data_IF_534398515862
#
_entry.id   IF_534398515862
#
_cell.length_a   1.000
_cell.length_b   1.000
_cell.length_c   1.000
_cell.angle_alpha   90.00
_cell.angle_beta   90.00
_cell.angle_gamma   90.00
#
_symmetry.space_group_name_H-M   'P 1'
#
loop_
_entity.id
_entity.type
_entity.pdbx_description
1 polymer ?
#
# COMPACT_ATOMS: atom_id res chain seq x y z
N UNK A 1 -40.61 -39.11 -46.35
CA UNK A 1 -39.23 -39.28 -46.69
C UNK A 1 -38.57 -38.47 -45.36
N UNK A 2 -38.72 -39.50 -44.27
CA UNK A 2 -37.84 -40.07 -43.42
C UNK A 2 -36.83 -39.31 -43.20
N UNK A 3 -36.75 -39.67 -41.61
CA UNK A 3 -35.70 -39.31 -40.80
C UNK A 3 -34.77 -40.18 -40.42
N UNK A 4 -33.25 -39.90 -39.93
CA UNK A 4 -32.76 -40.38 -39.08
C UNK A 4 -31.52 -39.83 -38.71
N UNK A 5 -31.38 -39.74 -37.24
CA UNK A 5 -29.79 -40.01 -36.70
C UNK A 5 -28.60 -40.61 -37.34
N UNK A 6 -27.64 -40.09 -36.99
CA UNK A 6 -26.13 -41.00 -36.40
C UNK A 6 -25.33 -40.60 -35.21
N UNK A 7 -25.58 -40.22 -34.18
CA UNK A 7 -24.46 -41.68 -34.06
C UNK A 7 -22.86 -41.95 -33.27
N UNK A 8 -22.38 -41.61 -32.28
CA UNK A 8 -21.41 -41.55 -31.51
C UNK A 8 -20.80 -43.25 -31.93
N UNK A 9 -19.37 -43.08 -31.88
CA UNK A 9 -18.98 -44.53 -32.01
C UNK A 9 -17.47 -44.39 -31.05
N UNK A 10 -17.37 -44.99 -29.98
CA UNK A 10 -16.08 -45.65 -28.53
C UNK A 10 -15.30 -46.81 -29.85
N UNK A 11 -14.05 -46.34 -29.29
CA UNK A 11 -13.39 -48.05 -29.97
C UNK A 11 -12.47 -48.02 -28.68
N UNK A 12 -12.08 -49.18 -27.94
CA UNK A 12 -11.50 -49.76 -26.75
C UNK A 12 -10.40 -50.91 -26.95
N UNK A 13 -9.66 -51.12 -26.44
CA UNK A 13 -8.51 -51.91 -26.58
C UNK A 13 -8.06 -53.04 -27.20
N UNK A 14 -6.41 -53.23 -27.47
CA UNK A 14 -5.88 -54.66 -27.10
C UNK A 14 -4.46 -54.10 -26.52
N UNK A 15 -3.90 -54.99 -25.65
CA UNK A 15 -3.30 -55.11 -24.67
C UNK A 15 -1.67 -56.16 -25.40
N UNK A 16 -0.73 -55.83 -25.02
CA UNK A 16 0.74 -56.78 -24.74
C UNK A 16 1.61 -56.06 -23.89
N UNK A 17 2.54 -56.80 -23.50
CA UNK A 17 3.43 -56.64 -22.40
C UNK A 17 4.74 -57.51 -22.91
N UNK A 18 5.82 -56.29 -21.63
CA UNK A 18 6.75 -57.19 -21.73
C UNK A 18 8.11 -56.08 -21.20
N UNK A 19 8.26 -56.85 -20.39
CA UNK A 19 9.58 -56.77 -19.12
C UNK A 19 10.02 -55.21 -18.90
N UNK A 20 10.38 -55.02 -17.72
CA UNK A 20 11.69 -54.53 -16.95
C UNK A 20 13.02 -54.48 -17.38
N UNK A 21 14.11 -54.03 -17.17
CA UNK A 21 15.07 -53.76 -16.31
C UNK A 21 15.28 -52.91 -15.21
N UNK A 22 15.56 -53.35 -14.25
CA UNK A 22 15.90 -52.70 -13.06
C UNK A 22 17.15 -51.80 -13.16
N UNK A 23 16.75 -50.65 -12.08
CA UNK A 23 18.08 -50.21 -11.63
C UNK A 23 18.29 -48.55 -11.22
N UNK A 24 17.90 -47.85 -10.05
CA UNK A 24 18.45 -47.06 -9.46
C UNK A 24 17.52 -46.05 -9.02
N UNK A 25 17.28 -45.91 -7.33
CA UNK A 25 16.35 -45.07 -6.70
C UNK A 25 16.60 -43.30 -6.76
N UNK A 26 15.84 -42.59 -7.49
CA UNK A 26 15.74 -41.60 -7.45
C UNK A 26 15.63 -41.13 -6.32
N UNK A 27 16.81 -39.86 -5.30
CA UNK A 27 16.57 -39.20 -4.21
C UNK A 27 14.89 -38.74 -3.70
N UNK A 28 14.31 -39.87 -2.71
CA UNK A 28 13.46 -39.50 -1.93
C UNK A 28 13.49 -37.75 -1.49
N UNK A 29 12.58 -36.95 -2.08
CA UNK A 29 12.13 -35.32 -1.74
C UNK A 29 11.72 -35.80 -0.79
N UNK A 30 11.99 -35.08 0.90
CA UNK A 30 11.54 -34.86 1.93
C UNK A 30 10.42 -33.72 1.44
N UNK A 31 9.17 -35.02 0.69
CA UNK A 31 8.11 -33.64 0.72
C UNK A 31 7.45 -33.09 2.41
N UNK A 32 8.19 -32.06 2.87
CA UNK A 32 8.12 -31.30 4.19
C UNK A 32 6.19 -30.86 4.46
N UNK A 33 5.98 -31.60 5.15
CA UNK A 33 4.01 -31.52 5.17
C UNK A 33 3.49 -30.51 4.98
N UNK A 34 3.33 -29.84 4.06
CA UNK A 34 2.67 -28.93 3.37
C UNK A 34 1.26 -28.67 4.59
N UNK A 35 1.79 -27.20 5.06
CA UNK A 35 0.91 -26.79 6.34
C UNK A 35 -0.11 -26.60 5.27
N UNK A 36 -1.28 -27.00 6.15
CA UNK A 36 -2.45 -27.65 5.22
C UNK A 36 -3.06 -26.31 5.29
N UNK A 37 -3.29 -25.62 3.70
CA UNK A 37 -3.66 -24.18 3.32
C UNK A 37 -5.28 -24.00 4.13
N UNK A 38 -5.16 -22.93 5.05
CA UNK A 38 -6.35 -22.31 5.84
C UNK A 38 -6.83 -21.87 4.74
N UNK A 39 -7.94 -22.16 4.12
CA UNK A 39 -8.94 -21.29 3.14
C UNK A 39 -8.38 -20.29 3.71
N UNK A 40 -8.07 -18.62 3.03
CA UNK A 40 -7.64 -17.23 3.59
C UNK A 40 -9.39 -16.92 3.81
N UNK A 41 -9.91 -16.51 4.57
CA UNK A 41 -11.12 -15.81 4.84
C UNK A 41 -10.71 -14.58 4.96
N UNK A 42 -11.46 -13.85 4.05
CA UNK A 42 -11.66 -12.29 3.93
C UNK A 42 -13.15 -11.89 5.21
N UNK A 43 -12.44 -11.48 5.60
CA UNK A 43 -13.97 -11.29 6.78
C UNK A 43 -14.57 -10.12 6.56
N UNK A 44 -15.95 -10.24 5.93
CA UNK A 44 -17.03 -9.30 5.87
C UNK A 44 -17.62 -8.44 7.31
N UNK A 45 -17.66 -7.28 7.43
CA UNK A 45 -18.09 -6.24 8.73
C UNK A 45 -18.72 -5.38 7.85
N UNK A 46 -19.83 -5.71 8.85
CA UNK A 46 -21.10 -4.67 8.72
C UNK A 46 -21.24 -4.34 10.00
N UNK A 47 -22.47 -3.35 9.71
CA UNK A 47 -22.71 -2.90 11.18
C UNK A 47 -23.12 -3.63 12.53
N UNK A 48 -23.64 -4.83 12.67
CA UNK A 48 -24.25 -5.93 13.45
C UNK A 48 -22.56 -6.38 13.75
N UNK A 49 -21.61 -6.79 13.27
CA UNK A 49 -20.40 -7.40 14.10
C UNK A 49 -19.37 -6.31 13.94
N UNK A 50 -19.15 -4.85 13.28
CA UNK A 50 -17.93 -4.32 13.77
C UNK A 50 -17.46 -3.72 15.12
N UNK A 51 -18.36 -4.06 16.34
CA UNK A 51 -17.66 -3.65 17.43
C UNK A 51 -16.79 -5.37 17.80
N UNK A 52 -17.04 -6.26 16.96
CA UNK A 52 -16.32 -7.64 18.07
C UNK A 52 -14.96 -7.78 16.98
N UNK A 53 -15.69 -7.52 15.31
CA UNK A 53 -14.10 -7.48 14.75
C UNK A 53 -13.39 -6.59 14.94
N UNK A 54 -13.52 -5.24 15.24
CA UNK A 54 -12.70 -3.65 15.32
C UNK A 54 -11.78 -4.12 17.34
N UNK A 55 -12.64 -5.26 18.41
CA UNK A 55 -11.37 -5.67 19.18
C UNK A 55 -10.63 -6.95 18.76
N UNK A 56 -10.99 -7.52 17.88
CA UNK A 56 -9.77 -8.59 16.94
C UNK A 56 -8.61 -7.78 16.62
N UNK A 57 -9.14 -6.55 15.72
CA UNK A 57 -7.78 -5.77 14.85
C UNK A 57 -7.41 -5.29 15.89
N UNK A 58 -8.08 -4.64 17.11
CA UNK A 58 -6.54 -3.72 17.94
C UNK A 58 -5.72 -4.58 18.84
N UNK A 59 -6.52 -5.81 19.08
CA UNK A 59 -5.34 -7.28 19.65
C UNK A 59 -4.24 -6.99 18.23
N UNK A 60 -4.52 -7.42 17.30
CA UNK A 60 -3.58 -7.93 15.95
C UNK A 60 -2.55 -6.57 15.62
N UNK A 61 -2.96 -5.62 15.55
CA UNK A 61 -2.48 -4.46 15.13
C UNK A 61 -0.56 -4.50 15.59
N UNK A 62 -0.41 -4.49 17.25
CA UNK A 62 0.85 -4.84 17.42
C UNK A 62 1.44 -5.82 17.11
N UNK A 63 1.19 -6.79 17.06
CA UNK A 63 1.78 -8.31 16.46
C UNK A 63 2.22 -8.42 14.34
N UNK A 64 1.17 -7.93 13.84
CA UNK A 64 1.31 -7.55 12.55
C UNK A 64 1.25 -6.00 12.20
N UNK A 65 2.34 -5.41 12.45
CA UNK A 65 2.08 -4.06 12.25
C UNK A 65 2.46 -3.52 10.78
N UNK A 66 2.27 -4.61 9.98
CA UNK A 66 2.20 -4.26 8.36
C UNK A 66 1.09 -4.48 8.11
N UNK A 67 -0.25 -3.05 7.63
CA UNK A 67 -1.05 -2.78 6.99
C UNK A 67 -1.40 -2.61 5.83
N UNK A 68 -2.17 -3.49 4.73
CA UNK A 68 -1.90 -3.02 3.71
C UNK A 68 -4.09 -2.54 3.38
N UNK A 69 -4.12 -1.51 2.84
CA UNK A 69 -4.96 -0.60 2.37
C UNK A 69 -5.82 -0.85 0.91
N UNK A 70 -6.72 -0.68 0.71
CA UNK A 70 -7.29 -0.60 -0.25
C UNK A 70 -9.02 -0.55 -0.43
N UNK A 71 -9.41 0.62 -1.18
CA UNK A 71 -10.87 1.24 -0.89
C UNK A 71 -11.69 0.93 -2.35
N UNK A 72 -12.76 0.43 -1.77
CA UNK A 72 -14.01 0.15 -3.28
C UNK A 72 -15.20 2.46 -2.89
N UNK A 73 -15.34 2.71 -4.21
CA UNK A 73 -15.77 3.61 -4.14
C UNK A 73 -16.52 4.15 -5.44
N UNK A 74 -17.48 5.10 -5.79
CA UNK A 74 -17.79 5.01 -6.72
C UNK A 74 -18.13 6.01 -7.68
N UNK A 75 -16.42 5.95 -8.32
CA UNK A 75 -15.24 6.45 -9.20
C UNK A 75 -15.63 7.78 -9.36
N UNK A 76 -15.87 8.30 -10.11
CA UNK A 76 -15.11 10.21 -10.73
C UNK A 76 -16.19 10.64 -11.59
N UNK A 77 -16.61 11.31 -11.43
CA UNK A 77 -17.84 12.67 -12.05
C UNK A 77 -17.55 13.94 -12.38
N UNK A 78 -16.77 14.13 -11.31
CA UNK A 78 -16.44 15.66 -11.56
C UNK A 78 -14.93 16.04 -12.39
N UNK A 79 -14.71 17.02 -13.19
CA UNK A 79 -13.47 17.51 -13.80
C UNK A 79 -13.82 19.14 -13.72
N UNK A 80 -12.67 19.62 -12.68
CA UNK A 80 -12.92 21.05 -12.32
C UNK A 80 -12.36 21.66 -13.71
N UNK A 81 -13.01 22.90 -13.88
CA UNK A 81 -13.02 23.68 -14.95
C UNK A 81 -12.34 24.95 -14.50
N UNK A 82 -11.19 25.38 -15.19
CA UNK A 82 -10.88 26.88 -14.82
C UNK A 82 -9.24 26.69 -15.27
N UNK A 83 -8.89 27.69 -14.32
CA UNK A 83 -7.38 28.27 -14.46
C UNK A 83 -6.60 27.81 -13.21
N UNK A 84 -5.21 26.81 -13.61
CA UNK A 84 -4.58 26.40 -12.44
C UNK A 84 -3.14 27.17 -12.93
N UNK A 85 -2.39 27.65 -11.41
CA UNK A 85 -1.02 27.62 -11.42
C UNK A 85 -0.16 27.11 -11.59
N UNK A 86 -0.61 25.19 -11.25
CA UNK A 86 0.21 24.35 -11.52
C UNK A 86 -0.33 23.09 -12.00
N UNK A 87 0.14 21.70 -12.87
CA UNK A 87 -0.62 20.94 -12.85
C UNK A 87 -0.76 20.23 -11.48
N UNK A 88 0.03 20.41 -10.19
CA UNK A 88 -0.29 19.52 -8.85
C UNK A 88 -1.85 20.42 -8.35
N UNK A 89 -1.88 21.50 -8.92
CA UNK A 89 -2.95 22.09 -8.36
C UNK A 89 -4.65 21.77 -8.96
N UNK A 90 -4.26 21.59 -10.04
CA UNK A 90 -5.09 20.94 -10.96
C UNK A 90 -5.65 19.57 -10.42
N UNK A 91 -4.63 18.66 -10.24
CA UNK A 91 -4.76 16.81 -9.88
C UNK A 91 -5.41 17.34 -8.81
N UNK A 92 -4.79 17.75 -7.79
CA UNK A 92 -5.55 18.23 -6.44
C UNK A 92 -6.98 18.55 -6.48
N UNK A 93 -7.06 19.65 -7.30
CA UNK A 93 -8.89 19.61 -7.33
C UNK A 93 -9.75 18.70 -7.98
N UNK A 94 -9.05 18.28 -9.02
CA UNK A 94 -9.73 16.93 -9.62
C UNK A 94 -9.47 16.13 -8.05
N UNK A 95 -8.79 15.64 -7.56
CA UNK A 95 -9.03 14.71 -6.73
C UNK A 95 -10.20 15.44 -5.53
N UNK A 96 -9.81 15.90 -5.20
CA UNK A 96 -11.05 17.01 -4.50
C UNK A 96 -12.15 16.92 -4.46
N UNK A 97 -12.67 16.88 -5.73
CA UNK A 97 -13.80 17.55 -6.04
C UNK A 97 -14.80 16.83 -6.53
N UNK A 98 -14.15 15.54 -6.10
CA UNK A 98 -14.79 13.84 -6.63
C UNK A 98 -14.49 13.65 -5.35
N UNK A 99 -13.83 13.18 -4.31
CA UNK A 99 -13.94 12.88 -2.97
C UNK A 99 -14.65 13.48 -2.04
N UNK A 100 -15.20 14.96 -2.13
CA UNK A 100 -15.65 15.47 -1.42
C UNK A 100 -17.38 15.31 -1.25
N UNK A 101 -17.99 14.88 -2.77
CA UNK A 101 -19.29 14.62 -3.31
C UNK A 101 -19.68 13.11 -3.01
N UNK A 102 -18.71 12.48 -3.26
CA UNK A 102 -19.02 11.09 -3.13
C UNK A 102 -18.33 10.44 -2.06
N UNK A 103 -19.12 8.95 -1.36
CA UNK A 103 -18.80 8.43 0.02
C UNK A 103 -18.01 6.60 -0.51
N UNK A 104 -17.55 6.77 0.75
CA UNK A 104 -16.68 5.54 0.42
C UNK A 104 -18.12 4.06 -0.06
N UNK A 105 -17.48 3.20 -0.24
CA UNK A 105 -18.67 1.75 -0.48
C UNK A 105 -17.59 0.76 0.45
N UNK A 106 -16.46 0.36 0.59
CA UNK A 106 -15.71 -0.67 1.28
C UNK A 106 -14.18 0.03 1.56
N UNK A 107 -13.85 -0.66 2.95
CA UNK A 107 -12.56 -0.34 3.07
C UNK A 107 -11.67 -1.96 2.85
N UNK A 108 -10.45 -2.15 2.53
CA UNK A 108 -10.29 -3.05 3.10
C UNK A 108 -8.57 -3.08 3.95
N UNK A 109 -8.68 -4.05 5.12
CA UNK A 109 -7.44 -4.14 5.94
C UNK A 109 -6.56 -5.88 5.97
N UNK A 110 -5.67 -5.85 5.26
CA UNK A 110 -4.99 -7.36 5.11
C UNK A 110 -3.66 -6.70 6.32
N UNK A 111 -3.45 -7.46 7.22
CA UNK A 111 -2.53 -7.60 8.19
C UNK A 111 -1.56 -8.61 8.11
N UNK A 112 0.15 -8.05 7.79
CA UNK A 112 1.35 -8.82 7.78
C UNK A 112 2.26 -8.50 8.42
N UNK A 113 2.77 -9.85 9.04
CA UNK A 113 4.30 -9.35 10.29
C UNK A 113 5.01 -8.65 9.28
N UNK A 114 7.09 -8.49 10.08
CA UNK A 114 7.71 -7.85 9.09
C UNK A 114 8.52 -8.94 7.49
N UNK A 115 8.26 -10.03 7.94
CA UNK A 115 8.41 -11.01 7.19
C UNK A 115 7.31 -11.47 6.03
N UNK A 116 6.21 -10.61 6.16
CA UNK A 116 5.17 -10.85 5.05
C UNK A 116 4.05 -12.05 5.76
N UNK A 117 4.39 -12.46 6.84
CA UNK A 117 3.35 -13.11 7.25
C UNK A 117 2.05 -12.68 7.37
N UNK A 118 1.19 -14.00 7.00
CA UNK A 118 -0.15 -13.52 7.80
C UNK A 118 -0.67 -13.56 9.49
N UNK A 119 -1.60 -13.28 9.66
CA UNK A 119 -2.19 -14.05 10.95
C UNK A 119 -3.12 -15.07 10.40
N UNK A 120 -3.46 -16.11 11.53
CA UNK A 120 -4.51 -17.39 11.03
C UNK A 120 -5.56 -17.08 12.10
N UNK A 121 -6.85 -17.26 11.91
CA UNK A 121 -7.03 -18.03 10.38
C UNK A 121 -7.73 -16.74 9.72
N UNK A 122 -8.15 -15.42 10.35
CA UNK A 122 -8.36 -14.44 9.22
C UNK A 122 -7.36 -13.32 10.00
N UNK A 123 -6.89 -12.68 8.30
CA UNK A 123 -6.35 -11.82 8.27
C UNK A 123 -6.55 -10.40 7.35
N UNK A 124 -7.86 -10.74 6.69
CA UNK A 124 -8.36 -9.46 6.11
C UNK A 124 -9.79 -9.22 6.27
N UNK A 125 -9.84 -7.48 6.61
CA UNK A 125 -11.00 -7.34 6.77
C UNK A 125 -11.78 -6.55 5.99
N UNK A 126 -12.77 -6.86 5.33
CA UNK A 126 -13.27 -6.20 4.09
C UNK A 126 -14.78 -5.39 5.50
N UNK A 127 -14.38 -3.82 5.27
CA UNK A 127 -15.41 -2.99 5.81
C UNK A 127 -16.62 -2.65 5.21
N UNK A 128 -17.76 -3.41 5.27
CA UNK A 128 -19.07 -2.34 4.11
C UNK A 128 -19.50 -1.22 4.59
N UNK A 129 -19.36 -0.29 4.23
CA UNK A 129 -20.11 1.13 4.59
C UNK A 129 -21.47 1.06 4.18
N UNK A 130 -22.45 1.63 4.77
CA UNK A 130 -23.63 2.28 4.30
C UNK A 130 -23.36 3.14 2.94
N UNK A 131 -24.86 2.53 2.25
CA UNK A 131 -24.24 3.06 1.07
C UNK A 131 -26.02 3.15 0.60
N UNK A 132 -26.40 4.29 -0.02
CA UNK A 132 -27.94 4.19 -0.52
C UNK A 132 -27.62 5.03 -2.18
N UNK A 133 -27.77 3.86 -3.44
CA UNK A 133 -27.62 4.47 -4.47
C UNK A 133 -29.09 5.39 -4.86
N UNK A 134 -30.07 5.44 -4.34
CA UNK A 134 -31.12 6.36 -4.42
C UNK A 134 -30.79 7.96 -3.62
N UNK A 135 -29.81 8.29 -3.21
CA UNK A 135 -29.46 9.33 -2.20
C UNK A 135 -28.50 9.64 -2.53
N UNK A 136 -27.17 8.85 -2.91
CA UNK A 136 -25.86 9.30 -3.39
C UNK A 136 -24.99 9.44 -4.80
N UNK A 137 -24.41 10.04 -4.72
CA UNK A 137 -23.82 10.70 -6.37
C UNK A 137 -22.63 9.60 -6.62
N UNK A 138 -22.76 8.75 -7.16
CA UNK A 138 -22.08 7.64 -8.23
C UNK A 138 -21.72 8.20 -10.02
N UNK A 139 -20.55 7.08 -10.19
CA UNK A 139 -20.44 6.93 -11.53
C UNK A 139 -20.96 5.80 -12.14
N UNK A 140 -22.37 5.88 -12.80
CA UNK A 140 -23.09 4.78 -13.30
C UNK A 140 -21.74 3.54 -13.72
N UNK A 141 -21.09 3.59 -14.40
CA UNK A 141 -20.10 2.47 -15.01
C UNK A 141 -19.51 2.02 -13.86
N UNK A 142 -19.22 2.84 -12.77
CA UNK A 142 -18.76 2.09 -11.39
C UNK A 142 -19.66 1.45 -10.54
N UNK A 143 -20.83 2.08 -10.46
CA UNK A 143 -21.83 0.72 -9.81
C UNK A 143 -21.74 -0.36 -10.63
N UNK A 144 -22.14 -0.40 -12.12
CA UNK A 144 -22.01 -1.79 -12.91
C UNK A 144 -21.08 -2.60 -12.62
N UNK A 145 -20.26 -2.07 -12.61
CA UNK A 145 -18.25 -2.57 -12.28
C UNK A 145 -18.54 -3.32 -10.81
N UNK A 146 -18.99 -2.85 -9.85
CA UNK A 146 -19.17 -2.91 -8.64
C UNK A 146 -20.07 -4.25 -8.47
N UNK A 147 -20.76 -3.71 -8.92
CA UNK A 147 -22.35 -4.75 -8.93
C UNK A 147 -21.64 -6.24 -9.10
N UNK A 148 -20.91 -5.99 -10.73
CA UNK A 148 -20.31 -7.41 -11.49
C UNK A 148 -19.27 -8.03 -10.79
N UNK A 149 -18.58 -7.05 -9.71
CA UNK A 149 -17.57 -7.67 -8.62
C UNK A 149 -18.29 -8.51 -7.22
N UNK A 150 -19.55 -8.30 -7.29
CA UNK A 150 -19.94 -9.29 -6.23
C UNK A 150 -20.48 -8.53 -5.23
N UNK A 151 -20.45 -6.62 -5.29
CA UNK A 151 -20.74 -5.92 -4.54
C UNK A 151 -22.20 -5.75 -4.25
N UNK A 152 -23.07 -6.01 -2.87
CA UNK A 152 -24.49 -6.31 -2.88
C UNK A 152 -24.83 -4.88 -2.13
N UNK A 153 -25.20 -3.41 -3.36
CA UNK A 153 -25.80 -2.55 -2.76
C UNK A 153 -27.23 -2.79 -1.62
N UNK A 154 -27.64 -3.99 -1.49
CA UNK A 154 -29.24 -3.70 -0.77
C UNK A 154 -28.68 -3.86 0.44
N UNK A 155 -27.88 -4.84 0.80
CA UNK A 155 -27.07 -5.28 1.77
C UNK A 155 -25.68 -3.95 2.34
N UNK A 156 -25.49 -3.16 1.52
CA UNK A 156 -24.49 -1.78 1.82
C UNK A 156 -26.18 -0.97 2.34
N UNK A 157 -27.07 -0.63 1.56
CA UNK A 157 -27.89 0.33 1.92
C UNK A 157 -28.54 -0.56 3.50
N UNK A 158 -28.67 -1.85 3.76
CA UNK A 158 -29.67 -2.15 5.27
C UNK A 158 -28.71 -2.74 6.16
N UNK A 159 -27.64 -2.77 6.32
CA UNK A 159 -26.52 -3.50 6.96
C UNK A 159 -25.46 -2.86 7.01
N UNK A 160 -25.17 -1.67 6.20
CA UNK A 160 -23.94 -1.12 5.83
C UNK A 160 -23.35 -0.24 7.19
N UNK A 161 -22.01 -0.53 7.47
CA UNK A 161 -21.39 0.13 8.63
C UNK A 161 -21.32 2.18 8.26
N UNK A 162 -22.04 2.72 9.45
CA UNK A 162 -22.06 4.19 9.59
C UNK A 162 -20.96 4.51 9.69
N UNK A 163 -20.30 5.86 8.89
CA UNK A 163 -18.70 6.13 8.80
C UNK A 163 -18.57 7.00 10.27
N UNK A 164 -19.02 7.46 10.31
CA UNK A 164 -18.91 7.61 12.00
C UNK A 164 -18.44 6.63 13.03
N UNK A 165 -19.19 5.45 13.16
CA UNK A 165 -19.19 4.51 14.19
C UNK A 165 -17.63 3.47 13.72
N UNK A 166 -17.08 4.05 12.74
CA UNK A 166 -16.38 2.92 11.99
C UNK A 166 -14.82 3.98 12.41
N UNK A 167 -15.11 5.35 12.22
CA UNK A 167 -14.13 6.57 12.60
C UNK A 167 -13.63 6.39 13.66
N UNK A 168 -15.08 6.43 15.47
CA UNK A 168 -14.49 6.59 16.74
C UNK A 168 -13.72 5.26 16.85
N UNK A 169 -13.83 4.29 16.03
CA UNK A 169 -13.67 2.24 16.84
C UNK A 169 -12.21 2.49 15.69
N UNK A 170 -11.54 3.09 14.86
CA UNK A 170 -10.62 2.98 14.04
C UNK A 170 -9.48 4.04 14.54
N UNK A 171 -9.78 5.03 14.99
CA UNK A 171 -9.25 6.13 16.05
C UNK A 171 -8.54 5.14 17.40
N UNK A 172 -9.60 4.72 17.96
CA UNK A 172 -9.24 4.06 19.25
C UNK A 172 -8.52 2.94 19.33
N UNK A 173 -8.51 2.19 18.22
CA UNK A 173 -7.43 0.75 18.15
C UNK A 173 -6.00 0.64 18.18
N UNK A 174 -5.71 1.56 18.04
CA UNK A 174 -4.16 1.76 17.98
C UNK A 174 -3.59 1.11 16.61
N UNK A 175 -4.16 1.50 15.20
CA UNK A 175 -3.83 1.38 13.81
C UNK A 175 -3.31 3.08 13.44
N UNK A 176 -4.46 3.47 13.65
CA UNK A 176 -3.81 5.26 13.33
C UNK A 176 -3.13 5.84 13.88
N UNK A 177 -2.47 7.15 14.08
CA UNK A 177 -1.71 7.89 15.18
C UNK A 177 -0.23 7.02 15.10
N UNK A 178 0.09 5.82 14.94
CA UNK A 178 0.78 4.71 15.35
C UNK A 178 2.22 4.54 14.56
N UNK A 179 3.22 5.11 14.90
CA UNK A 179 4.72 5.00 14.64
C UNK A 179 5.33 3.81 14.60
N UNK A 180 4.21 2.76 14.88
CA UNK A 180 5.06 1.12 14.70
C UNK A 180 4.18 0.91 13.49
N UNK A 181 2.97 1.20 12.92
CA UNK A 181 2.39 0.80 12.02
C UNK A 181 2.63 1.24 10.63
N UNK A 182 2.70 0.56 9.72
CA UNK A 182 3.73 0.56 8.16
C UNK A 182 2.40 0.40 7.44
N UNK A 183 2.00 1.49 6.64
CA UNK A 183 0.99 1.61 5.89
C UNK A 183 1.27 0.99 4.69
N UNK A 184 0.75 0.24 3.51
CA UNK A 184 0.76 -0.22 2.17
C UNK A 184 -0.04 -0.28 1.40
N UNK A 185 -0.33 0.34 0.78
CA UNK A 185 -0.89 1.14 -0.56
C UNK A 185 -0.77 0.82 -2.10
N UNK A 186 -1.94 0.85 -2.98
CA UNK A 186 -1.53 0.73 -4.50
C UNK A 186 -2.22 2.24 -5.15
N UNK A 187 -1.39 2.94 -5.49
CA UNK A 187 -2.32 3.93 -6.40
C UNK A 187 -3.04 4.99 -5.04
N UNK A 188 -2.89 5.56 -4.40
CA UNK A 188 -3.96 5.43 -3.07
C UNK A 188 -4.39 7.45 -2.77
N UNK A 189 -3.97 7.81 -3.21
CA UNK A 189 -4.57 9.30 -3.59
C UNK A 189 -6.29 9.08 -3.06
N UNK A 190 -6.94 8.57 -3.51
CA UNK A 190 -8.36 8.29 -3.57
C UNK A 190 -8.76 7.22 -1.92
N UNK A 191 -8.43 6.49 -1.80
CA UNK A 191 -8.06 5.98 -0.90
C UNK A 191 -7.99 6.86 0.37
N UNK A 192 -7.04 8.09 0.92
CA UNK A 192 -6.64 8.22 1.74
C UNK A 192 -7.66 9.62 1.68
N UNK A 193 -7.75 10.23 0.46
CA UNK A 193 -9.06 10.64 0.56
C UNK A 193 -10.72 10.58 1.06
N UNK A 194 -10.72 9.22 1.09
CA UNK A 194 -11.82 8.54 1.89
C UNK A 194 -12.06 8.33 3.16
N UNK A 195 -10.44 7.54 4.11
CA UNK A 195 -9.97 7.77 4.73
C UNK A 195 -9.74 9.01 5.22
N UNK A 196 -9.35 10.02 4.89
CA UNK A 196 -9.76 11.84 5.38
C UNK A 196 -10.96 12.23 5.89
N UNK A 197 -12.30 12.14 4.95
CA UNK A 197 -13.84 12.17 5.39
C UNK A 197 -14.12 11.41 6.56
N UNK A 198 -13.98 9.66 6.57
CA UNK A 198 -13.90 8.94 7.78
C UNK A 198 -13.55 9.48 9.06
N UNK A 199 -12.02 9.86 8.82
CA UNK A 199 -11.48 10.51 10.33
C UNK A 199 -11.58 11.60 10.37
N UNK A 200 -11.70 12.92 9.80
CA UNK A 200 -12.04 13.93 10.18
C UNK A 200 -13.57 14.48 10.37
N UNK A 201 -14.34 13.45 9.90
CA UNK A 201 -15.80 13.38 10.05
C UNK A 201 -16.33 14.90 9.59
N UNK A 202 -15.37 15.04 8.49
CA UNK A 202 -16.26 16.40 7.62
C UNK A 202 -16.36 16.10 6.16
N UNK A 203 -17.03 17.11 5.04
CA UNK A 203 -17.50 16.17 4.00
C UNK A 203 -16.55 16.72 3.03
N UNK A 204 -15.96 17.97 3.21
CA UNK A 204 -14.85 18.31 2.76
C UNK A 204 -12.87 18.12 3.11
N UNK A 205 -12.38 17.73 1.91
CA UNK A 205 -11.09 18.00 1.96
C UNK A 205 -10.46 19.32 2.13
N UNK A 206 -9.33 19.51 3.08
CA UNK A 206 -8.58 21.03 3.09
C UNK A 206 -8.56 21.59 1.61
N UNK A 207 -8.34 23.09 1.93
CA UNK A 207 -8.12 23.72 0.60
C UNK A 207 -6.59 23.64 -0.30
N UNK A 208 -5.83 23.24 0.52
CA UNK A 208 -4.31 23.11 -0.09
C UNK A 208 -3.65 21.11 0.12
N UNK A 209 -3.08 20.74 -0.92
CA UNK A 209 -2.36 19.50 -1.04
C UNK A 209 -1.68 19.55 0.36
N UNK A 210 -1.07 20.62 0.70
CA UNK A 210 0.13 20.30 1.72
C UNK A 210 -0.69 20.46 3.19
N UNK A 211 -2.11 20.86 2.84
CA UNK A 211 -2.95 21.03 4.46
C UNK A 211 -3.25 18.96 4.00
N UNK A 212 -4.00 18.58 3.39
CA UNK A 212 -4.44 17.20 3.45
C UNK A 212 -3.13 16.43 3.44
N UNK A 213 -2.21 16.38 3.32
CA UNK A 213 -0.88 15.72 3.43
C UNK A 213 -0.51 15.86 4.74
N UNK A 214 -0.36 17.38 5.74
CA UNK A 214 -0.31 17.62 6.96
C UNK A 214 -1.41 16.17 7.82
N UNK A 215 -2.21 16.47 7.27
CA UNK A 215 -3.25 15.63 8.29
C UNK A 215 -3.44 14.37 7.62
N UNK A 216 -3.26 13.57 6.94
CA UNK A 216 -2.80 11.97 6.43
C UNK A 216 -1.39 11.75 7.06
N UNK A 217 -0.27 12.06 7.39
CA UNK A 217 0.73 12.30 7.96
C UNK A 217 0.63 11.88 9.83
N UNK A 218 -0.14 12.98 9.81
CA UNK A 218 -0.67 12.74 11.41
C UNK A 218 -1.27 11.51 11.58
N UNK A 219 -2.35 10.94 11.26
CA UNK A 219 -2.69 9.74 11.16
C UNK A 219 -2.10 8.12 10.38
N UNK A 220 -1.25 8.40 9.33
CA UNK A 220 -0.43 7.47 8.66
C UNK A 220 0.47 7.51 8.40
N UNK A 221 1.46 7.91 9.65
CA UNK A 221 3.16 8.35 9.92
C UNK A 221 3.68 7.76 9.25
N UNK A 222 3.24 6.39 8.19
CA UNK A 222 4.76 5.47 7.75
C UNK A 222 3.71 4.81 6.43
N UNK A 223 3.64 5.41 5.10
CA UNK A 223 2.96 5.18 4.33
C UNK A 223 3.84 4.41 3.35
N UNK A 224 4.02 3.34 2.20
CA UNK A 224 4.58 2.92 1.07
C UNK A 224 3.22 2.85 0.13
N UNK A 225 3.33 3.39 -0.92
CA UNK A 225 2.21 3.43 -2.10
C UNK A 225 3.07 2.85 -2.88
N UNK A 226 3.11 1.40 -3.46
CA UNK A 226 3.75 0.60 -4.66
C UNK A 226 3.96 1.20 -6.13
N UNK A 227 2.72 1.89 -6.03
CA UNK A 227 2.29 2.64 -7.46
C UNK A 227 3.45 3.74 -7.54
N UNK A 228 4.19 4.56 -6.49
CA UNK A 228 4.66 5.64 -6.23
C UNK A 228 6.46 5.15 -6.28
N UNK A 229 6.81 3.86 -5.53
CA UNK A 229 7.99 3.24 -5.33
C UNK A 229 8.45 2.78 -7.09
N UNK A 230 7.42 2.06 -7.73
CA UNK A 230 7.57 1.67 -8.85
C UNK A 230 7.22 2.64 -10.16
N UNK A 231 7.09 3.97 -9.88
CA UNK A 231 7.12 4.65 -10.76
C UNK A 231 8.41 5.44 -12.04
N UNK A 232 9.55 5.68 -11.12
CA UNK A 232 10.73 5.72 -11.75
C UNK A 232 11.94 4.66 -12.29
N UNK A 233 11.11 2.98 -12.31
CA UNK A 233 11.59 1.49 -12.49
C UNK A 233 11.83 1.63 -14.10
N UNK A 234 12.74 1.43 -14.35
CA UNK A 234 12.91 1.39 -16.55
C UNK A 234 12.04 -0.24 -16.84
N UNK A 235 12.07 -0.60 -16.18
CA UNK A 235 11.49 -2.33 -16.60
C UNK A 235 9.80 -1.86 -16.73
N UNK A 236 9.87 -2.76 -18.00
CA UNK A 236 8.16 -2.81 -18.91
C UNK A 236 7.36 -3.48 -17.63
N UNK A 237 7.51 -4.81 -17.35
CA UNK A 237 7.11 -5.41 -16.35
C UNK A 237 6.44 -4.77 -14.89
N UNK A 238 7.10 -3.72 -14.71
CA UNK A 238 6.90 -3.55 -13.75
C UNK A 238 6.12 -1.42 -13.80
N UNK A 239 5.37 -2.16 -14.98
CA UNK A 239 4.05 -0.63 -15.21
C UNK A 239 2.37 -1.79 -15.38
N UNK A 240 1.58 -0.92 -15.07
CA UNK A 240 0.04 -1.46 -14.82
C UNK A 240 -0.92 -1.01 -13.81
N UNK A 241 -1.86 -1.58 -13.77
CA UNK A 241 -2.70 -1.87 -12.66
C UNK A 241 -1.70 -2.82 -11.65
N UNK A 242 -2.83 -3.00 -10.61
CA UNK A 242 -2.49 -3.81 -9.22
C UNK A 242 -2.80 -5.77 -9.97
N UNK A 243 -3.46 -5.82 -10.07
CA UNK A 243 -3.68 -7.08 -11.02
C UNK A 243 -2.91 -7.56 -11.74
N UNK A 244 -2.31 -6.54 -12.86
CA UNK A 244 -1.19 -6.74 -14.15
C UNK A 244 0.49 -6.42 -13.35
N UNK A 245 0.99 -6.43 -12.55
CA UNK A 245 1.68 -6.23 -11.47
C UNK A 245 1.74 -7.86 -10.42
N UNK A 246 0.99 -8.24 -9.93
CA UNK A 246 0.25 -9.28 -9.25
C UNK A 246 0.82 -10.88 -10.43
N UNK A 247 -0.03 -10.69 -11.50
CA UNK A 247 0.43 -11.05 -12.20
C UNK A 247 1.54 -11.86 -13.21
N UNK A 248 2.68 -10.24 -13.20
CA UNK A 248 4.01 -10.45 -13.70
C UNK A 248 4.86 -11.50 -12.14
N UNK A 249 4.43 -10.83 -11.05
CA UNK A 249 4.77 -12.09 -9.75
C UNK A 249 4.37 -13.42 -9.44
N UNK A 250 3.47 -13.55 -10.48
CA UNK A 250 2.72 -15.11 -9.91
C UNK A 250 2.30 -14.87 -8.73
N UNK A 251 1.28 -13.67 -8.43
CA UNK A 251 0.63 -13.69 -7.24
C UNK A 251 -0.37 -14.16 -7.37
N UNK A 252 -1.17 -15.15 -6.73
CA UNK A 252 -2.76 -15.66 -6.61
C UNK A 252 -3.24 -14.60 -5.83
N UNK A 253 -4.50 -14.36 -6.84
CA UNK A 253 -5.75 -13.45 -6.05
C UNK A 253 -6.25 -14.44 -4.94
N UNK A 254 -7.02 -14.05 -3.78
CA UNK A 254 -8.05 -14.60 -3.21
C UNK A 254 -8.52 -13.70 -2.82
N UNK A 255 -10.39 -13.68 -2.76
CA UNK A 255 -11.29 -13.58 -2.56
C UNK A 255 -11.18 -12.82 -4.31
N UNK A 256 -12.71 -11.87 -4.52
CA UNK A 256 -13.18 -11.46 -5.78
C UNK A 256 -12.42 -9.91 -6.02
N UNK A 257 -11.87 -9.85 -7.45
CA UNK A 257 -11.39 -9.01 -7.74
C UNK A 257 -12.63 -7.39 -7.52
N UNK A 258 -12.04 -6.28 -7.65
CA UNK A 258 -12.83 -4.92 -7.79
C UNK A 258 -13.50 -5.18 -5.94
N UNK A 259 -13.02 -5.39 -4.86
CA UNK A 259 -13.43 -5.28 -3.74
C UNK A 259 -12.03 -5.35 -3.05
N UNK A 260 -12.74 -4.01 -1.63
CA UNK A 260 -11.45 -3.76 -1.10
C UNK A 260 -10.94 -5.10 -0.34
N UNK A 261 -11.19 -5.53 0.26
CA UNK A 261 -10.98 -6.91 1.13
C UNK A 261 -9.46 -7.62 0.21
N UNK A 262 -10.17 -8.42 -1.21
CA UNK A 262 -9.49 -9.25 -1.88
C UNK A 262 -8.10 -8.15 -2.50
N UNK A 263 -8.16 -7.03 -3.33
CA UNK A 263 -7.60 -5.80 -3.38
C UNK A 263 -6.25 -5.39 -2.35
N UNK A 264 -6.71 -5.12 -0.75
CA UNK A 264 -5.76 -5.01 0.34
C UNK A 264 -5.02 -6.09 0.45
N UNK A 265 -5.19 -7.41 0.21
CA UNK A 265 -4.42 -8.51 0.53
C UNK A 265 -3.49 -8.84 -0.37
N UNK A 266 -3.92 -8.65 -1.77
CA UNK A 266 -3.27 -8.54 -2.95
C UNK A 266 -1.85 -7.37 -3.14
N UNK A 267 -2.49 -6.41 -2.74
CA UNK A 267 -1.49 -5.09 -2.60
C UNK A 267 -0.42 -5.40 -1.47
N UNK A 268 -0.80 -6.03 -0.39
CA UNK A 268 0.50 -6.90 0.81
C UNK A 268 0.73 -7.62 0.02
N UNK A 269 0.55 -8.71 -0.14
CA UNK A 269 1.64 -9.72 -0.89
C UNK A 269 2.51 -8.86 -1.88
N UNK A 270 1.66 -8.17 -2.99
CA UNK A 270 2.62 -7.67 -3.93
C UNK A 270 3.73 -6.87 -3.36
N UNK A 271 3.80 -5.96 -2.05
CA UNK A 271 4.39 -5.54 -1.29
C UNK A 271 5.48 -6.17 -0.92
N UNK A 272 5.27 -7.40 -0.07
CA UNK A 272 6.81 -8.10 -0.02
C UNK A 272 7.06 -9.09 -0.42
N UNK A 273 6.58 -9.53 -1.98
CA UNK A 273 7.41 -9.98 -3.24
C UNK A 273 7.83 -9.07 -3.43
N UNK A 274 7.76 -7.25 -4.44
CA UNK A 274 8.69 -6.61 -4.46
C UNK A 274 9.79 -6.35 -3.27
N UNK A 275 9.89 -5.99 -2.03
CA UNK A 275 10.56 -6.13 -0.97
C UNK A 275 11.69 -7.00 -1.23
N UNK A 276 11.20 -8.28 -1.51
CA UNK A 276 11.89 -9.34 -1.50
C UNK A 276 13.27 -9.43 -3.06
N UNK A 277 12.04 -9.57 -4.10
CA UNK A 277 12.56 -9.19 -5.39
C UNK A 277 13.35 -8.33 -6.52
N UNK A 278 13.01 -7.11 -5.84
CA UNK A 278 13.12 -5.84 -6.95
C UNK A 278 13.44 -4.73 -5.98
N UNK A 279 12.94 -4.49 -5.10
CA UNK A 279 13.00 -2.65 -4.15
C UNK A 279 14.31 -3.13 -3.42
N UNK A 280 15.14 -1.99 -2.92
CA UNK A 280 15.69 -1.44 -2.51
C UNK A 280 15.76 -1.99 -0.93
N UNK A 281 16.97 -2.39 -0.14
CA UNK A 281 17.11 -2.83 1.04
C UNK A 281 16.33 -1.54 2.06
N UNK A 282 16.79 -0.53 1.75
CA UNK A 282 16.29 1.41 2.60
C UNK A 282 15.07 1.66 1.59
N UNK A 283 13.80 1.72 2.27
CA UNK A 283 12.76 2.29 1.90
C UNK A 283 12.11 3.42 2.46
N UNK A 284 13.23 4.27 3.81
CA UNK A 284 13.29 5.66 3.60
C UNK A 284 13.10 6.45 2.46
N UNK A 285 13.89 6.50 1.41
CA UNK A 285 13.16 7.85 0.25
C UNK A 285 11.54 7.08 -0.24
N UNK A 286 10.88 6.50 0.14
CA UNK A 286 9.46 6.31 -0.81
C UNK A 286 8.96 6.46 0.74
N UNK A 287 8.98 6.71 1.71
CA UNK A 287 7.84 7.22 2.77
C UNK A 287 7.14 8.19 2.70
N UNK A 288 6.05 8.19 3.10
CA UNK A 288 5.17 9.29 3.13
C UNK A 288 4.84 9.64 1.62
N UNK A 289 5.65 9.20 0.50
CA UNK A 289 5.37 9.52 -0.73
C UNK A 289 3.64 8.78 -1.48
N UNK A 290 2.63 9.59 -1.98
CA UNK A 290 1.19 9.10 -2.20
C UNK A 290 1.31 9.13 -3.89
N UNK A 291 1.03 7.98 -4.53
CA UNK A 291 1.01 8.49 -5.88
C UNK A 291 -0.49 9.02 -6.64
N UNK A 292 -0.34 10.11 -7.30
CA UNK A 292 -1.55 10.81 -7.69
C UNK A 292 -1.40 11.94 -7.06
N UNK A 293 -0.58 12.41 -6.12
CA UNK A 293 -0.02 13.63 -5.42
C UNK A 293 1.12 14.05 -4.80
N UNK A 294 1.48 15.30 -4.93
CA UNK A 294 2.42 15.60 -4.81
C UNK A 294 3.52 15.72 -5.94
N UNK A 295 2.88 16.09 -6.98
CA UNK A 295 3.44 16.09 -8.41
C UNK A 295 3.74 14.73 -9.11
N UNK A 296 3.40 13.81 -8.78
CA UNK A 296 3.96 12.79 -9.45
C UNK A 296 3.43 11.96 -10.41
N UNK A 297 2.02 12.92 -10.77
CA UNK A 297 1.53 12.26 -12.42
C UNK A 297 2.27 12.97 -13.39
N UNK A 298 2.49 12.25 -14.27
CA UNK A 298 3.43 12.43 -15.84
C UNK A 298 2.39 13.61 -16.43
N UNK A 299 2.82 14.63 -17.04
CA UNK A 299 2.29 15.93 -17.77
C UNK A 299 1.39 15.79 -18.91
N UNK A 300 1.34 14.47 -19.16
CA UNK A 300 0.73 13.67 -20.48
C UNK A 300 -0.51 13.68 -19.94
N UNK A 301 -0.92 13.40 -18.84
CA UNK A 301 -2.58 13.05 -18.14
C UNK A 301 -3.41 14.31 -18.20
N UNK A 302 -2.55 15.48 -17.83
CA UNK A 302 -2.94 17.02 -17.34
C UNK A 302 -3.31 18.19 -18.89
N UNK A 303 -3.31 16.83 -20.09
CA UNK A 303 -3.45 18.11 -21.28
C UNK A 303 -4.52 17.51 -21.95
N UNK A 304 -5.32 17.20 -21.71
CA UNK A 304 -6.93 16.51 -22.52
C UNK A 304 -8.00 16.87 -22.48
N UNK A 305 -8.08 18.09 -21.85
CA UNK A 305 -9.04 18.96 -21.72
C UNK A 305 -9.39 20.48 -22.04
N UNK A 306 -10.24 21.05 -23.01
CA UNK A 306 -9.90 22.51 -23.73
C UNK A 306 -10.52 23.67 -22.51
N UNK A 307 -11.01 23.17 -21.56
CA UNK A 307 -11.73 23.99 -20.62
C UNK A 307 -10.94 24.30 -19.81
N UNK A 308 -9.33 23.39 -19.64
CA UNK A 308 -8.53 23.65 -18.71
C UNK A 308 -7.08 24.04 -19.23
N UNK A 309 -7.19 25.39 -18.32
CA UNK A 309 -5.68 26.42 -18.28
C UNK A 309 -4.92 26.47 -17.16
N UNK A 310 -3.64 25.39 -17.84
CA UNK A 310 -2.69 25.57 -16.68
C UNK A 310 -1.51 26.94 -17.13
N UNK A 311 -1.09 27.50 -15.95
CA UNK A 311 -0.45 28.79 -16.40
C UNK A 311 0.72 28.06 -16.46
N UNK A 312 1.94 28.78 -17.28
CA UNK A 312 3.04 28.59 -17.80
C UNK A 312 4.02 29.92 -17.72
N UNK A 313 5.15 30.01 -17.75
CA UNK A 313 6.27 30.54 -17.14
C UNK A 313 6.62 31.78 -18.44
N UNK A 314 6.99 32.77 -18.80
CA UNK A 314 7.28 33.37 -19.51
C UNK A 314 7.98 32.92 -21.24
N UNK A 315 8.62 32.13 -20.82
CA UNK A 315 9.49 30.97 -21.91
C UNK A 315 8.02 29.90 -22.42
N UNK A 316 7.03 29.65 -22.26
CA UNK A 316 5.99 28.84 -22.37
C UNK A 316 6.24 27.25 -21.46
N UNK A 317 7.17 27.40 -20.80
CA UNK A 317 7.12 26.28 -19.37
C UNK A 317 5.89 26.34 -18.75
N UNK A 318 6.15 25.21 -17.93
CA UNK A 318 4.74 24.93 -16.80
C UNK A 318 5.96 25.37 -15.79
N UNK A 319 4.55 25.66 -14.80
CA UNK A 319 5.13 26.64 -13.30
C UNK A 319 5.56 25.26 -12.56
N UNK A 320 6.50 24.63 -11.94
CA UNK A 320 6.77 23.72 -11.19
C UNK A 320 6.00 23.81 -9.66
N UNK A 321 5.78 23.10 -9.07
CA UNK A 321 5.10 23.45 -7.24
C UNK A 321 6.08 23.82 -6.60
N UNK A 322 5.71 24.68 -5.93
CA UNK A 322 6.60 25.52 -4.56
C UNK A 322 7.15 24.48 -3.56
N UNK A 323 6.72 23.68 -3.51
CA UNK A 323 7.21 22.13 -2.60
C UNK A 323 7.85 21.25 -3.15
N UNK A 324 8.88 20.98 -3.78
CA UNK A 324 9.77 19.85 -4.22
C UNK A 324 10.99 19.86 -2.93
N UNK A 325 10.68 19.20 -1.71
CA UNK A 325 11.25 18.92 -0.62
C UNK A 325 11.79 17.41 -1.36
N UNK A 326 13.32 17.49 -1.76
CA UNK A 326 14.51 16.82 -2.30
C UNK A 326 14.32 15.74 -2.75
N UNK A 327 14.69 16.06 -3.75
CA UNK A 327 15.22 15.15 -4.68
C UNK A 327 16.88 15.55 -5.50
N UNK A 328 17.50 15.04 -4.65
CA UNK A 328 18.86 14.92 -5.45
C UNK A 328 18.83 13.77 -5.88
N UNK A 329 18.85 14.19 -6.95
CA UNK A 329 19.58 13.25 -8.27
C UNK A 329 18.97 11.40 -7.94
N UNK A 330 18.70 10.93 -9.09
CA UNK A 330 18.46 9.80 -9.09
C UNK A 330 19.83 8.62 -8.85
N UNK A 331 18.86 7.87 -8.05
CA UNK A 331 19.97 6.46 -7.44
C UNK A 331 20.74 5.65 -8.95
N UNK A 332 21.19 6.15 -9.44
CA UNK A 332 21.90 5.09 -10.70
C UNK A 332 23.36 5.45 -10.59
N UNK A 333 24.23 4.71 -9.52
CA UNK A 333 25.50 4.29 -10.08
C UNK A 333 26.53 3.15 -9.52
N UNK A 334 26.19 2.32 -10.44
CA UNK A 334 26.88 0.91 -10.29
C UNK A 334 28.72 1.38 -10.61
N UNK A 335 29.44 0.60 -9.69
CA UNK A 335 30.90 0.74 -9.34
C UNK A 335 31.92 0.88 -10.26
N UNK A 336 32.47 2.09 -10.64
CA UNK A 336 33.72 2.67 -11.17
C UNK A 336 34.68 3.29 -10.61
N UNK A 337 36.04 3.50 -9.79
CA UNK A 337 36.63 3.82 -9.27
C UNK A 337 37.51 5.25 -10.22
N UNK A 338 37.35 6.60 -9.47
CA UNK A 338 38.89 7.27 -9.01
C UNK A 338 38.42 8.95 -8.60
N UNK A 339 39.54 9.27 -7.74
CA UNK A 339 39.36 9.92 -6.69
C UNK A 339 39.17 12.03 -6.94
N UNK A 340 38.63 12.59 -6.20
CA UNK A 340 38.61 13.74 -5.59
C UNK A 340 38.91 14.92 -6.61
N UNK A 341 37.79 16.08 -6.20
CA UNK A 341 38.29 17.34 -5.95
C UNK A 341 37.72 18.19 -5.11
N UNK A 342 38.06 18.57 -4.16
CA UNK A 342 37.32 19.77 -3.10
C UNK A 342 36.66 21.32 -3.66
N UNK A 343 35.58 21.67 -3.27
CA UNK A 343 35.34 23.25 -3.63
C UNK A 343 34.27 23.14 -1.65
N UNK A 344 34.76 24.27 -1.30
CA UNK A 344 34.45 24.91 -0.13
C UNK A 344 33.40 25.87 -0.40
N UNK A 345 32.47 25.33 0.67
CA UNK A 345 31.32 27.10 0.43
C UNK A 345 31.65 28.37 1.13
N UNK A 346 31.55 29.59 0.67
CA UNK A 346 31.12 30.79 1.47
C UNK A 346 29.74 31.72 0.75
N UNK A 347 29.88 31.82 2.29
CA UNK A 347 27.80 32.42 2.61
C UNK A 347 27.53 33.38 1.90
N UNK A 348 26.46 34.27 1.82
CA UNK A 348 25.51 35.39 2.21
C UNK A 348 24.64 35.61 1.13
N UNK A 349 23.35 36.52 1.43
CA UNK A 349 22.45 36.96 0.91
C UNK A 349 20.81 36.70 1.93
N UNK A 350 21.06 37.33 2.54
CA UNK A 350 19.41 38.05 3.56
C UNK A 350 18.50 39.06 2.66
N UNK A 351 17.27 37.93 2.20
CA UNK A 351 16.40 39.42 1.73
C UNK A 351 14.85 39.42 2.75
N UNK A 352 14.32 40.08 3.45
CA UNK A 352 13.33 40.38 4.09
C UNK A 352 12.47 40.87 3.36
N UNK A 353 11.16 40.45 3.64
CA UNK A 353 10.07 41.18 2.76
C UNK A 353 8.95 40.65 2.90
N UNK A 354 8.00 41.66 3.47
CA UNK A 354 6.53 41.38 4.56
C UNK A 354 5.24 41.51 3.63
N UNK A 355 4.25 40.72 4.47
CA UNK A 355 2.91 40.81 4.46
C UNK A 355 2.48 39.81 3.42
N UNK A 356 1.07 38.92 3.43
CA UNK A 356 -0.12 39.11 4.17
C UNK A 356 -0.68 37.93 5.21
N UNK A 357 -0.75 38.31 6.35
CA UNK A 357 -1.59 36.59 7.08
C UNK A 357 -3.26 37.02 6.91
N UNK A 358 -3.90 36.47 6.40
CA UNK A 358 -4.90 35.76 6.63
C UNK A 358 -5.28 34.77 7.62
N UNK A 359 -5.78 35.70 8.96
CA UNK A 359 -5.73 35.16 10.35
C UNK A 359 -7.59 34.35 9.87
N UNK A 360 -7.38 33.27 9.60
CA UNK A 360 -8.41 32.81 9.58
C UNK A 360 -8.88 31.94 11.21
N UNK A 361 -10.09 32.52 11.38
CA UNK A 361 -10.11 32.48 12.94
C UNK A 361 -10.58 30.90 13.04
N UNK A 362 -9.76 30.39 14.21
CA UNK A 362 -9.56 28.98 14.21
C UNK A 362 -11.12 28.02 15.03
N UNK A 363 -11.87 28.50 14.72
CA UNK A 363 -13.29 28.05 15.12
C UNK A 363 -13.75 27.50 14.75
N UNK A 364 -14.01 26.96 13.50
CA UNK A 364 -14.61 26.40 12.46
C UNK A 364 -14.28 25.14 11.74
N UNK A 365 -12.99 24.57 12.54
CA UNK A 365 -12.38 23.56 11.45
C UNK A 365 -11.65 22.69 12.68
N UNK A 366 -11.83 22.46 13.75
CA UNK A 366 -11.95 21.49 14.45
C UNK A 366 -12.68 19.95 14.30
N UNK A 367 -11.84 19.32 14.13
CA UNK A 367 -12.32 17.79 13.51
C UNK A 367 -13.34 17.43 15.12
N UNK A 368 -14.00 16.26 15.40
CA UNK A 368 -14.38 15.78 16.11
C UNK A 368 -13.62 14.59 16.38
N UNK A 369 -12.80 13.85 15.49
CA UNK A 369 -11.82 12.91 16.12
C UNK A 369 -10.39 13.75 15.88
N UNK A 370 -9.98 14.82 15.37
CA UNK A 370 -8.77 15.45 15.77
C UNK A 370 -8.40 15.85 17.49
N UNK A 371 -9.66 15.79 18.12
CA UNK A 371 -9.04 15.69 19.53
C UNK A 371 -8.78 14.17 19.82
N UNK A 372 -9.60 13.13 19.84
CA UNK A 372 -9.08 11.97 20.17
C UNK A 372 -8.51 11.84 19.71
N UNK A 373 -7.71 12.00 18.48
CA UNK A 373 -6.71 11.25 17.88
C UNK A 373 -5.16 12.08 18.58
N UNK A 374 -5.70 13.14 18.79
CA UNK A 374 -4.06 13.83 19.73
C UNK A 374 -3.90 13.61 21.00
N UNK A 375 -5.07 12.79 21.53
CA UNK A 375 -5.20 11.98 23.01
C UNK A 375 -4.45 11.07 22.45
N UNK A 376 -4.89 10.13 21.90
CA UNK A 376 -4.69 9.05 21.77
C UNK A 376 -2.89 8.84 21.56
N UNK A 377 -2.36 9.62 20.98
CA UNK A 377 -0.71 10.07 20.30
C UNK A 377 -0.17 10.29 21.67
N UNK A 378 -1.15 10.63 22.40
CA UNK A 378 0.04 11.34 24.06
C UNK A 378 0.09 10.19 24.46
N UNK A 379 -1.28 9.16 24.61
CA UNK A 379 -1.05 8.10 25.17
C UNK A 379 -0.11 7.10 24.82
N UNK A 380 0.49 6.82 23.69
CA UNK A 380 1.38 5.85 23.26
C UNK A 380 2.42 6.02 23.87
N UNK A 381 3.23 4.68 24.59
CA UNK A 381 4.09 4.81 25.07
C UNK A 381 5.48 4.93 24.01
N UNK A 382 6.77 5.80 24.40
CA UNK A 382 8.01 6.40 23.63
C UNK A 382 8.42 4.89 22.90
N UNK A 383 8.98 5.33 21.97
CA UNK A 383 9.38 4.37 20.91
C UNK A 383 10.59 3.79 21.25
N UNK A 384 11.00 2.55 21.90
CA UNK A 384 12.00 1.58 22.32
C UNK A 384 13.19 2.57 21.79
N UNK A 385 13.66 3.70 22.79
CA UNK A 385 15.32 4.13 21.94
C UNK A 385 16.69 2.92 21.95
N UNK A 386 16.50 2.18 20.77
CA UNK A 386 17.51 1.58 20.62
C UNK A 386 18.78 2.30 20.46
N UNK A 387 19.80 1.93 21.45
CA UNK A 387 21.27 2.47 21.25
C UNK A 387 21.69 3.06 20.81
N UNK A 388 22.23 3.95 20.22
CA UNK A 388 22.77 4.49 19.09
C UNK A 388 24.34 3.54 19.43
N UNK A 389 24.84 2.84 18.13
CA UNK A 389 25.71 2.23 17.94
C UNK A 389 27.10 3.12 18.92
N UNK A 390 27.46 2.67 20.57
CA UNK A 390 28.54 3.40 21.20
C UNK A 390 29.52 2.66 20.32
N UNK A 391 30.10 3.37 19.43
CA UNK A 391 32.05 2.63 19.34
C UNK A 391 32.55 1.86 20.26
N UNK A 392 32.87 1.03 19.49
CA UNK A 392 33.97 -0.19 19.72
C UNK A 392 34.97 0.26 20.37
N UNK A 393 35.64 0.50 21.77
CA UNK A 393 36.86 0.53 22.17
C UNK A 393 37.45 -0.48 21.23
N UNK A 394 39.15 -0.03 20.72
CA UNK A 394 40.20 -0.64 20.24
C UNK A 394 40.63 -1.73 21.49
N UNK A 395 40.90 -2.74 21.14
CA UNK A 395 41.82 -4.21 21.63
C UNK A 395 42.89 -3.59 21.92
N UNK A 396 43.74 -4.02 22.66
CA UNK A 396 45.22 -3.93 22.30
C UNK A 396 45.54 -5.35 21.71
N UNK A 397 46.27 -4.88 20.84
CA UNK A 397 47.25 -6.30 20.98
C UNK A 397 48.28 -7.12 21.42
N UNK A 398 47.94 -7.77 22.52
CA UNK A 398 48.95 -8.76 22.97
C UNK A 398 48.55 -10.50 22.91
N UNK A 399 49.21 -11.27 22.00
CA UNK A 399 49.67 -12.59 22.13
C UNK A 399 49.97 -13.02 23.05
N UNK A 400 49.25 -14.28 23.85
CA UNK A 400 49.65 -15.46 24.36
C UNK A 400 48.80 -16.34 23.85
N UNK A 401 49.23 -17.65 24.02
CA UNK A 401 48.84 -19.20 23.77
C UNK A 401 47.82 -19.71 25.03
N UNK A 402 46.73 -20.38 24.54
CA UNK A 402 46.67 -21.43 25.37
C UNK A 402 45.91 -22.56 24.15
N UNK A 403 45.94 -23.74 24.28
CA UNK A 403 44.96 -24.57 22.94
C UNK A 403 43.56 -24.95 23.89
N UNK A 404 42.67 -25.45 23.76
CA UNK A 404 41.83 -26.51 23.68
C UNK A 404 40.49 -26.39 22.36
N UNK A 405 40.40 -27.82 21.98
CA UNK A 405 40.07 -28.22 20.66
C UNK A 405 38.64 -28.97 20.50
N UNK A 406 37.99 -28.15 19.62
CA UNK A 406 36.24 -28.94 19.34
C UNK A 406 36.90 -28.72 17.74
N UNK A 407 36.22 -29.85 17.04
CA UNK A 407 36.44 -30.00 15.26
C UNK A 407 35.59 -29.54 15.01
N UNK A 408 35.42 -29.23 13.69
CA UNK A 408 34.52 -29.01 12.62
C UNK A 408 34.65 -30.08 11.27
N UNK A 409 33.69 -30.88 10.94
CA UNK A 409 33.71 -31.94 10.35
C UNK A 409 34.13 -31.64 8.27
N UNK A 410 34.93 -32.43 7.90
CA UNK A 410 35.47 -32.03 6.60
C UNK A 410 34.80 -33.08 5.64
N UNK A 411 34.52 -32.53 4.45
CA UNK A 411 33.72 -33.43 3.67
C UNK A 411 34.80 -34.25 2.50
N UNK A 412 35.16 -35.62 2.62
CA UNK A 412 35.17 -36.25 1.02
C UNK A 412 34.42 -36.53 0.16
N UNK A 413 34.90 -36.26 -1.37
CA UNK A 413 34.85 -36.09 -2.43
C UNK A 413 33.42 -37.52 -3.13
N UNK A 414 33.55 -38.52 -1.89
CA UNK A 414 32.58 -39.64 -1.70
C UNK A 414 31.55 -39.84 -0.74
N UNK A 415 31.04 -38.10 -0.04
CA UNK A 415 30.26 -38.09 0.69
C UNK A 415 30.15 -39.12 2.39
N UNK A 416 31.43 -39.36 2.86
CA UNK A 416 31.72 -40.24 3.69
C UNK A 416 31.92 -39.64 4.86
N UNK A 417 31.00 -39.52 5.96
CA UNK A 417 32.11 -38.66 6.77
C UNK A 417 32.53 -38.92 8.13
N UNK A 418 33.58 -38.70 8.46
CA UNK A 418 34.61 -39.75 9.18
C UNK A 418 34.57 -38.65 10.67
N UNK A 419 34.34 -39.20 11.76
CA UNK A 419 34.62 -38.51 13.25
C UNK A 419 35.58 -38.90 13.43
N UNK A 420 36.12 -38.18 14.08
CA UNK A 420 37.21 -38.32 14.91
C UNK A 420 37.11 -38.01 16.02
#
# INVERSE_FOLDING_TARGET
MDSSHFMNRTVSFFTSSSSTPSGMPLPVHFILPTVASSSMVVQNVNCYNLEEEMQKISKLASKYPYIAIDTEFPGTLDIPMGTFETCADYEYALFKSNVDRMNIIQLGLSFFDEDGCQPGPIHTWQFNFRFNLEDELYAEDSIQMLEASGIDFAEHQTAGIEPNHFAERLVTSGIVCNETIRFLTFHSAYDFGYLYKLLEGKPTLPPTEAGFLDVIRMYFPKVFDIKYMLKDFPSPKLKGGLQDLADSFRLVRTGNQHQAGSDSALTGSLFFRLKRDVLPVRLDPFLGHIYGLSGVLALDRVRRLDNVIIRKNADGSLLLPTAFYGIKEPMMQAATSEPARQYIPHPSGLFSGMGVSHVATAEEYTSPYAKLAALVKQQQPPLPSFPHSHSMPALPHHFTSASSSGGYPTYGHDGTVYYA
#
